data_IF_011174595767
#
_entry.id   IF_011174595767
#
_cell.length_a   1.000
_cell.length_b   1.000
_cell.length_c   1.000
_cell.angle_alpha   90.00
_cell.angle_beta   90.00
_cell.angle_gamma   90.00
#
_symmetry.space_group_name_H-M   'P 1'
#
loop_
_entity.id
_entity.type
_entity.pdbx_description
1 polymer ?
#
# COMPACT_ATOMS: atom_id res chain seq x y z
N UNK A 1 15.39 30.36 -17.30
CA UNK A 1 14.93 29.97 -17.67
C UNK A 1 14.87 28.50 -17.75
N UNK A 2 16.62 28.01 -18.27
CA UNK A 2 17.11 26.42 -17.76
C UNK A 2 17.10 26.12 -16.02
N UNK A 3 17.04 27.12 -15.51
CA UNK A 3 17.48 26.81 -13.93
C UNK A 3 15.90 26.85 -13.32
N UNK A 4 15.07 27.40 -13.47
CA UNK A 4 13.27 27.42 -13.11
C UNK A 4 13.12 25.93 -13.82
N UNK A 5 13.53 25.61 -15.29
CA UNK A 5 13.02 24.02 -15.72
C UNK A 5 13.28 22.77 -14.91
N UNK A 6 14.86 22.89 -14.64
CA UNK A 6 15.71 22.23 -14.17
C UNK A 6 14.91 21.45 -12.22
N UNK A 7 14.91 22.82 -11.80
CA UNK A 7 14.09 22.76 -10.40
C UNK A 7 12.16 22.42 -10.72
N UNK A 8 11.57 22.61 -11.69
CA UNK A 8 10.61 21.65 -11.56
C UNK A 8 10.48 20.43 -12.14
N UNK A 9 11.24 19.91 -12.94
CA UNK A 9 11.76 18.74 -13.27
C UNK A 9 12.19 17.67 -11.54
N UNK A 10 12.91 18.20 -10.69
CA UNK A 10 13.61 17.74 -9.36
C UNK A 10 12.36 17.47 -8.72
N UNK A 11 11.60 18.69 -8.73
CA UNK A 11 10.65 18.54 -8.13
C UNK A 11 9.48 17.16 -8.28
N UNK A 12 8.92 17.37 -9.59
CA UNK A 12 8.00 16.24 -10.33
C UNK A 12 8.62 14.92 -9.90
N UNK A 13 10.04 14.58 -9.84
CA UNK A 13 10.59 13.68 -10.07
C UNK A 13 10.59 12.93 -8.74
N UNK A 14 10.85 13.63 -7.89
CA UNK A 14 10.92 13.33 -6.41
C UNK A 14 9.71 13.04 -5.71
N UNK A 15 8.22 13.90 -6.40
CA UNK A 15 6.77 13.15 -5.61
C UNK A 15 6.63 12.02 -6.34
N UNK A 16 7.16 12.33 -7.61
CA UNK A 16 6.99 10.94 -8.25
C UNK A 16 7.55 9.58 -7.37
N UNK A 17 8.90 9.76 -7.04
CA UNK A 17 9.42 8.65 -6.43
C UNK A 17 9.05 8.54 -5.28
N UNK A 18 8.47 9.70 -4.38
CA UNK A 18 7.93 9.38 -3.16
C UNK A 18 6.29 8.79 -3.10
N UNK A 19 5.65 9.35 -4.01
CA UNK A 19 4.21 8.66 -4.71
C UNK A 19 4.80 6.80 -4.87
N UNK A 20 5.72 6.66 -5.09
CA UNK A 20 6.33 4.84 -5.94
C UNK A 20 6.00 4.12 -4.49
N UNK A 21 7.73 5.30 -3.69
CA UNK A 21 7.91 4.34 -2.31
C UNK A 21 6.89 4.30 -1.16
N UNK A 22 5.84 5.22 -1.52
CA UNK A 22 4.64 5.33 -0.38
C UNK A 22 4.19 3.93 -1.16
N UNK A 23 3.70 3.94 -2.36
CA UNK A 23 2.77 2.88 -2.49
C UNK A 23 3.52 1.37 -2.94
N UNK A 24 4.54 1.37 -2.67
CA UNK A 24 5.43 -0.14 -2.71
C UNK A 24 5.46 -0.44 -1.14
N UNK A 25 5.54 0.91 0.05
CA UNK A 25 4.87 0.62 1.31
C UNK A 25 4.13 -0.34 2.04
N UNK A 26 2.93 0.35 1.25
CA UNK A 26 1.36 -0.18 1.35
C UNK A 26 1.08 -1.38 0.67
N UNK A 27 1.89 -1.75 -0.15
CA UNK A 27 2.09 -3.17 -0.98
C UNK A 27 2.19 -4.14 0.05
N UNK A 28 3.44 -3.90 -0.09
CA UNK A 28 4.20 -4.88 0.95
C UNK A 28 3.59 -5.06 2.54
N UNK A 29 2.83 -4.07 3.00
CA UNK A 29 1.95 -3.96 4.15
C UNK A 29 1.28 -4.84 4.06
N UNK A 30 0.11 -4.62 2.93
CA UNK A 30 -0.97 -5.51 2.96
C UNK A 30 -1.29 -6.77 2.44
N UNK A 31 0.30 -7.19 1.86
CA UNK A 31 0.71 -8.53 1.65
C UNK A 31 1.52 -9.23 2.87
N UNK A 32 1.79 -8.63 4.42
CA UNK A 32 2.19 -9.22 5.41
C UNK A 32 0.89 -9.36 6.10
N UNK A 33 0.11 -8.35 6.04
CA UNK A 33 -0.87 -7.99 7.16
C UNK A 33 -2.11 -9.35 6.42
N UNK A 34 -1.90 -9.81 5.05
CA UNK A 34 -2.77 -10.65 4.20
C UNK A 34 -2.44 -11.84 5.01
N UNK A 35 -1.39 -12.38 5.02
CA UNK A 35 -0.18 -13.82 5.46
C UNK A 35 -0.78 -13.43 7.06
N UNK A 36 -0.17 -12.78 8.03
CA UNK A 36 -0.78 -12.47 9.08
C UNK A 36 -1.96 -12.95 9.96
N UNK A 37 -3.28 -12.44 8.88
CA UNK A 37 -4.52 -12.59 9.33
C UNK A 37 -4.62 -14.31 8.70
N UNK A 38 -3.84 -14.36 8.06
CA UNK A 38 -4.58 -15.55 7.69
C UNK A 38 -3.71 -17.07 8.25
N UNK A 39 -2.98 -16.83 9.06
CA UNK A 39 -2.10 -17.44 10.15
C UNK A 39 -2.88 -18.34 11.06
N UNK A 40 -3.36 -19.39 11.50
CA UNK A 40 -3.78 -20.44 12.17
C UNK A 40 -3.78 -19.62 13.72
N UNK A 41 -2.40 -19.21 14.00
CA UNK A 41 -2.34 -18.72 15.74
C UNK A 41 -2.58 -17.47 15.54
N UNK A 42 -2.91 -16.30 14.50
CA UNK A 42 -3.52 -15.08 15.30
C UNK A 42 -5.02 -15.41 14.76
N UNK A 43 -5.51 -15.98 13.40
CA UNK A 43 -6.65 -15.86 13.28
C UNK A 43 -7.81 -16.90 14.39
N UNK A 44 -7.21 -17.46 14.83
CA UNK A 44 -7.79 -18.43 15.92
C UNK A 44 -7.63 -17.63 17.22
N UNK A 45 -6.82 -16.79 17.50
CA UNK A 45 -7.35 -15.01 18.29
C UNK A 45 -8.32 -14.14 18.33
N UNK A 46 -8.52 -13.81 16.74
CA UNK A 46 -9.75 -13.10 15.92
C UNK A 46 -10.75 -13.26 16.55
N UNK A 47 -12.02 -12.60 16.99
CA UNK A 47 -13.25 -12.38 16.52
C UNK A 47 -13.47 -12.56 15.24
N UNK A 48 -14.58 -13.38 14.30
CA UNK A 48 -15.11 -13.54 13.37
C UNK A 48 -15.43 -12.22 12.66
N UNK A 49 -15.68 -11.24 13.24
CA UNK A 49 -16.64 -10.20 12.79
C UNK A 49 -15.12 -8.99 12.99
N UNK A 50 -14.20 -8.93 13.47
CA UNK A 50 -12.71 -8.51 13.30
C UNK A 50 -11.96 -9.22 11.87
N UNK A 51 -11.66 -10.51 12.38
CA UNK A 51 -11.12 -10.90 10.41
C UNK A 51 -11.67 -10.65 9.28
N UNK A 52 -13.14 -10.73 9.36
CA UNK A 52 -14.03 -10.58 8.58
C UNK A 52 -13.47 -8.86 7.70
N UNK A 53 -13.24 -8.06 9.39
CA UNK A 53 -13.40 -6.52 8.73
C UNK A 53 -11.74 -6.29 8.52
N UNK A 54 -10.69 -7.48 8.57
CA UNK A 54 -9.11 -6.96 8.41
C UNK A 54 -9.33 -7.30 7.30
N UNK A 55 -9.72 -8.69 6.46
CA UNK A 55 -10.14 -9.46 5.49
C UNK A 55 -10.19 -8.40 4.60
N UNK A 56 -11.37 -7.89 4.40
CA UNK A 56 -12.01 -6.87 3.63
C UNK A 56 -11.35 -5.31 3.60
N UNK A 57 -10.86 -5.21 4.31
CA UNK A 57 -9.59 -3.66 4.04
C UNK A 57 -8.37 -3.62 3.52
N UNK A 58 -7.87 -5.34 4.04
CA UNK A 58 -6.79 -5.69 3.16
C UNK A 58 -6.86 -5.93 1.55
N UNK A 59 -8.11 -6.76 1.02
CA UNK A 59 -8.53 -7.10 0.17
C UNK A 59 -8.61 -5.88 -0.75
N UNK A 60 -9.31 -5.07 -0.21
CA UNK A 60 -9.81 -3.44 -0.92
C UNK A 60 -8.29 -2.66 -0.64
N UNK A 61 -7.43 -2.90 -0.09
CA UNK A 61 -5.93 -1.82 -0.35
C UNK A 61 -5.77 -2.44 -1.64
N UNK A 62 -5.88 -3.83 -1.50
CA UNK A 62 -4.68 -4.64 -2.62
C UNK A 62 -5.09 -4.00 -3.92
N UNK A 63 -6.45 -4.39 -4.28
CA UNK A 63 -7.78 -3.98 -5.27
C UNK A 63 -7.38 -2.76 -5.91
N UNK A 64 -7.33 -1.81 -4.67
CA UNK A 64 -6.86 -0.34 -5.35
C UNK A 64 -5.57 -0.35 -6.06
N UNK A 65 -4.27 -0.73 -5.05
CA UNK A 65 -3.04 -0.88 -4.91
C UNK A 65 -3.18 -1.51 -6.89
N UNK A 66 -3.63 -2.79 -7.08
CA UNK A 66 -3.74 -3.41 -8.68
C UNK A 66 -4.10 -2.42 -9.72
N UNK A 67 -4.93 -1.76 -9.34
CA UNK A 67 -5.75 -0.70 -10.22
C UNK A 67 -4.94 0.63 -10.31
N UNK A 68 -4.46 0.96 -9.39
CA UNK A 68 -3.64 2.45 -9.71
C UNK A 68 -2.03 2.40 -9.61
N UNK A 69 -1.97 1.64 -10.76
CA UNK A 69 -0.31 0.67 -11.35
C UNK A 69 0.61 1.83 -11.51
N UNK A 70 0.03 2.99 -12.15
CA UNK A 70 0.78 4.38 -12.62
C UNK A 70 1.22 5.30 -11.57
#
# INVERSE_FOLDING_TARGET
RMVNDASKYEQADKMQRERVEAKNGLENYAYSMKNTVADTNVSGKLEECDRATLTSAIDAALEWLNSNQE
#
